data_IF_566447850319
#
_entry.id   IF_566447850319
#
_cell.length_a   1.000
_cell.length_b   1.000
_cell.length_c   1.000
_cell.angle_alpha   90.00
_cell.angle_beta   90.00
_cell.angle_gamma   90.00
#
_symmetry.space_group_name_H-M   'P 1'
#
loop_
_entity.id
_entity.type
_entity.pdbx_description
1 polymer ?
#
# COMPACT_ATOMS: atom_id res chain seq x y z
N UNK A 1 -15.75 -3.62 2.77
CA UNK A 1 -15.49 -2.56 2.56
C UNK A 1 -15.15 -1.72 3.39
N UNK A 2 -13.37 -1.26 3.00
CA UNK A 2 -13.19 -0.03 4.25
C UNK A 2 -13.81 1.41 4.39
N UNK A 3 -14.32 1.70 5.45
CA UNK A 3 -15.13 2.50 5.74
C UNK A 3 -14.86 3.23 6.64
N UNK A 4 -15.17 4.26 7.67
CA UNK A 4 -15.09 5.25 8.48
C UNK A 4 -15.16 4.31 9.82
N UNK A 5 -16.06 3.74 9.63
CA UNK A 5 -16.43 2.97 10.77
C UNK A 5 -15.28 1.17 11.29
N UNK A 6 -14.67 0.95 10.17
CA UNK A 6 -14.52 -0.58 9.71
C UNK A 6 -13.13 0.33 9.74
N UNK A 7 -11.85 0.83 9.62
CA UNK A 7 -10.93 1.82 9.60
C UNK A 7 -9.70 1.33 10.65
N UNK A 8 -10.51 0.98 11.80
CA UNK A 8 -9.26 0.38 13.03
C UNK A 8 -9.27 -0.90 12.24
N UNK A 9 -10.44 -1.58 12.29
CA UNK A 9 -10.21 -2.87 12.53
C UNK A 9 -9.49 -3.55 11.05
N UNK A 10 -9.52 -2.32 10.00
CA UNK A 10 -8.90 -2.68 8.12
C UNK A 10 -7.31 -2.51 8.60
N UNK A 11 -6.87 -1.20 9.69
CA UNK A 11 -5.76 -1.11 9.77
C UNK A 11 -5.13 -2.46 10.63
N UNK A 12 -5.80 -2.83 11.35
CA UNK A 12 -5.26 -3.99 12.61
C UNK A 12 -4.90 -5.66 11.20
N UNK A 13 -5.95 -5.61 9.99
CA UNK A 13 -5.86 -6.17 9.08
C UNK A 13 -4.37 -6.29 8.19
N UNK A 14 -4.79 -4.98 8.10
CA UNK A 14 -3.43 -4.55 7.22
C UNK A 14 -2.25 -5.01 7.96
N UNK A 15 -1.93 -4.75 8.92
CA UNK A 15 -0.77 -4.91 9.96
C UNK A 15 -0.70 -6.22 10.33
N UNK A 16 -1.11 -7.07 9.96
CA UNK A 16 -1.20 -8.81 10.01
C UNK A 16 -0.67 -9.28 8.90
N UNK A 17 -0.88 -7.99 7.79
CA UNK A 17 -0.21 -8.85 6.05
C UNK A 17 -0.90 -9.50 5.20
N UNK A 18 -2.95 -9.08 5.98
CA UNK A 18 -4.03 -9.76 5.01
C UNK A 18 -3.78 -9.27 3.49
N UNK A 19 -2.83 -9.70 2.56
CA UNK A 19 -3.16 -9.20 1.00
C UNK A 19 -4.33 -8.50 0.38
N UNK A 20 -5.64 -9.09 0.48
CA UNK A 20 -6.76 -8.47 0.71
C UNK A 20 -7.26 -7.26 1.31
N UNK A 21 -7.06 -7.02 2.47
CA UNK A 21 -6.99 -5.70 2.97
C UNK A 21 -6.03 -4.69 2.40
N UNK A 22 -4.73 -4.86 2.01
CA UNK A 22 -4.21 -4.50 1.28
C UNK A 22 -4.61 -3.90 -0.14
N UNK A 23 -4.90 -4.92 -0.89
CA UNK A 23 -5.62 -4.63 -1.94
C UNK A 23 -6.40 -3.20 -1.88
N UNK A 24 -7.62 -3.85 -1.05
CA UNK A 24 -8.33 -2.75 -0.56
C UNK A 24 -7.68 -1.16 -0.09
N UNK A 25 -6.57 -1.13 0.80
CA UNK A 25 -6.46 0.13 1.02
C UNK A 25 -5.72 0.74 0.10
N UNK A 26 -5.23 -0.41 -1.22
CA UNK A 26 -4.34 0.60 -2.28
C UNK A 26 -5.51 0.98 -3.32
N UNK A 27 -6.58 0.24 -3.24
CA UNK A 27 -7.66 0.97 -4.33
C UNK A 27 -8.19 2.07 -3.66
N UNK A 28 -8.34 2.15 -2.10
CA UNK A 28 -8.82 3.19 -1.59
C UNK A 28 -8.07 4.46 -2.22
N UNK A 29 -6.76 4.04 -1.71
CA UNK A 29 -5.73 5.78 -2.07
C UNK A 29 -5.46 5.70 -3.14
N UNK A 30 -5.79 5.37 -4.45
CA UNK A 30 -5.71 5.42 -5.82
C UNK A 30 -7.17 6.08 -6.07
N UNK A 31 -8.40 5.79 -5.27
CA UNK A 31 -9.45 6.64 -5.56
C UNK A 31 -9.43 8.05 -5.80
N UNK A 32 -10.56 8.44 -6.83
CA UNK A 32 -10.45 10.25 -6.98
C UNK A 32 -11.96 10.33 -6.40
N UNK A 33 -12.49 9.86 -6.17
CA UNK A 33 -13.83 9.66 -5.29
C UNK A 33 -13.63 11.14 -3.95
N UNK A 34 -14.80 11.94 -4.04
CA UNK A 34 -13.60 13.03 -3.03
C UNK A 34 -14.54 12.31 -1.54
N UNK A 35 -15.04 11.48 -1.22
CA UNK A 35 -15.45 10.76 -0.02
C UNK A 35 -14.12 9.88 0.48
N UNK A 36 -13.56 9.08 -0.53
CA UNK A 36 -12.29 7.82 -0.67
C UNK A 36 -11.29 8.89 -0.18
N UNK A 37 -11.15 10.33 -0.85
CA UNK A 37 -9.81 10.61 -0.19
C UNK A 37 -9.71 11.30 1.24
N UNK A 38 -10.71 11.48 1.80
CA UNK A 38 -10.86 11.95 3.43
C UNK A 38 -10.46 10.64 3.94
N UNK A 39 -11.17 9.53 3.76
CA UNK A 39 -10.75 8.42 4.47
C UNK A 39 -9.70 8.10 4.27
N UNK A 40 -9.17 8.27 3.03
CA UNK A 40 -7.20 7.45 2.63
C UNK A 40 -6.56 8.12 3.32
N UNK A 41 -6.65 9.71 3.55
CA UNK A 41 -5.69 10.80 4.61
C UNK A 41 -5.43 10.36 5.93
N UNK A 42 -7.30 10.21 6.43
CA UNK A 42 -7.16 8.90 7.69
C UNK A 42 -6.09 7.83 7.83
N UNK A 43 -6.61 7.08 6.52
CA UNK A 43 -6.36 5.97 7.13
C UNK A 43 -4.23 5.65 6.59
N UNK A 44 -3.75 7.07 5.75
CA UNK A 44 -2.32 7.08 5.78
C UNK A 44 -1.48 8.07 7.43
N UNK A 45 -2.32 8.82 7.95
CA UNK A 45 -1.86 9.29 8.56
C UNK A 45 -1.73 8.15 10.24
N UNK A 46 -2.89 7.01 10.27
CA UNK A 46 -3.03 6.09 11.02
C UNK A 46 -2.15 5.33 11.01
N UNK A 47 -1.37 4.73 9.66
CA UNK A 47 -0.37 3.83 9.46
C UNK A 47 0.91 4.32 10.14
N UNK A 48 1.32 5.13 10.01
CA UNK A 48 2.30 6.01 10.00
C UNK A 48 3.29 5.48 10.99
N UNK A 49 2.88 5.72 12.34
CA UNK A 49 3.35 4.51 13.37
C UNK A 49 4.02 3.22 12.80
N UNK A 50 3.90 2.77 12.00
CA UNK A 50 4.38 1.43 11.89
C UNK A 50 4.89 1.10 10.43
N UNK A 51 5.23 2.19 9.74
CA UNK A 51 5.99 2.75 8.58
C UNK A 51 7.55 2.56 9.13
N UNK A 52 8.16 2.59 8.12
CA UNK A 52 9.70 3.26 8.20
C UNK A 52 10.96 1.84 8.39
N UNK A 53 10.29 0.75 9.25
CA UNK A 53 11.34 -0.84 9.29
C UNK A 53 11.29 -1.24 7.74
N UNK A 54 11.12 -1.22 6.51
CA UNK A 54 11.34 -1.82 5.60
C UNK A 54 12.18 -1.00 4.74
N UNK A 55 13.78 -2.27 4.16
CA UNK A 55 14.23 -1.66 2.87
C UNK A 55 13.89 -1.30 2.18
N UNK A 56 14.11 -0.08 1.56
CA UNK A 56 13.62 0.80 0.02
C UNK A 56 14.63 0.33 -0.66
N UNK A 57 14.25 -0.13 -2.19
CA UNK A 57 15.58 -0.05 -3.18
C UNK A 57 14.67 0.51 -4.13
N UNK A 58 15.81 1.06 -4.68
CA UNK A 58 14.74 1.98 -6.46
C UNK A 58 15.90 1.02 -7.30
N UNK A 59 15.32 0.42 -8.33
CA UNK A 59 15.67 -0.20 -9.52
C UNK A 59 15.39 0.74 -10.62
N UNK A 60 16.21 1.05 -11.58
CA UNK A 60 15.92 1.51 -13.20
C UNK A 60 16.82 0.47 -13.86
N UNK A 61 16.52 0.80 -14.90
CA UNK A 61 17.66 0.17 -16.38
C UNK A 61 16.90 0.96 -17.72
N UNK A 62 17.24 1.34 -18.88
CA UNK A 62 16.65 1.50 -19.73
C UNK A 62 16.20 0.29 -20.53
N UNK A 63 14.72 0.80 -21.43
CA UNK A 63 14.70 -0.42 -22.31
C UNK A 63 15.31 -1.34 -22.93
N UNK A 64 14.87 -2.57 -22.41
CA UNK A 64 15.96 -3.71 -22.83
C UNK A 64 16.57 -4.14 -21.96
N UNK A 65 17.22 -2.96 -20.71
CA UNK A 65 18.75 -3.81 -19.85
C UNK A 65 18.10 -4.85 -18.64
N UNK A 66 17.34 -5.71 -19.20
CA UNK A 66 16.52 -7.13 -18.88
C UNK A 66 16.66 -6.32 -16.67
N UNK A 67 15.93 -5.38 -16.86
CA UNK A 67 15.31 -4.74 -15.25
C UNK A 67 14.31 -6.29 -14.59
N UNK A 68 13.56 -6.83 -15.96
CA UNK A 68 12.48 -7.40 -15.46
C UNK A 68 12.99 -9.06 -15.13
N UNK A 69 14.11 -9.55 -15.83
CA UNK A 69 14.77 -10.61 -15.47
C UNK A 69 15.44 -10.54 -14.82
N UNK A 70 15.80 -9.23 -14.18
CA UNK A 70 16.79 -9.18 -12.56
C UNK A 70 15.82 -8.90 -11.94
N UNK A 71 14.52 -8.19 -11.60
CA UNK A 71 13.70 -8.44 -10.81
C UNK A 71 13.18 -10.03 -9.81
N UNK A 72 12.86 -10.66 -11.19
CA UNK A 72 12.66 -11.92 -10.81
C UNK A 72 13.62 -13.10 -10.20
N UNK A 73 14.84 -12.81 -10.74
CA UNK A 73 15.71 -13.56 -10.20
C UNK A 73 15.99 -13.23 -8.83
N UNK A 74 16.22 -11.67 -8.59
CA UNK A 74 16.50 -11.12 -7.27
C UNK A 74 15.64 -11.10 -5.68
N UNK A 75 14.13 -11.85 -6.70
CA UNK A 75 13.29 -12.16 -5.74
C UNK A 75 12.00 -10.86 -5.57
#
# INVERSE_FOLDING_TARGET
>A
MINEATLAESIRRLRQGERATLAQAMTLVESRHPRHQALSTQQLDAIMPYCGNALRLGVTGTPGAGKSTFLEAFG
#
